data_IF_813106954245
#
_entry.id   IF_813106954245
#
_cell.length_a   1.000
_cell.length_b   1.000
_cell.length_c   1.000
_cell.angle_alpha   90.00
_cell.angle_beta   90.00
_cell.angle_gamma   90.00
#
_symmetry.space_group_name_H-M   'P 1'
#
loop_
_entity.id
_entity.type
_entity.pdbx_description
1 polymer ?
#
# COMPACT_ATOMS: atom_id res chain seq x y z
N UNK A 1 5.75 -3.18 15.15
CA UNK A 1 6.04 -2.28 14.11
C UNK A 1 4.45 -2.10 13.25
N UNK A 2 4.90 -1.06 12.11
CA UNK A 2 4.05 -0.86 11.33
C UNK A 2 4.33 -0.22 9.92
N UNK A 3 3.92 -0.20 8.43
CA UNK A 3 4.35 0.66 7.58
C UNK A 3 3.99 2.02 7.82
N UNK A 4 5.02 2.94 7.63
CA UNK A 4 5.12 4.13 7.87
C UNK A 4 4.66 4.74 6.62
N UNK A 5 6.00 4.64 5.51
CA UNK A 5 5.82 5.60 4.58
C UNK A 5 6.33 4.57 3.24
N UNK A 6 5.90 4.87 1.81
CA UNK A 6 6.74 4.76 1.06
C UNK A 6 7.31 6.20 0.11
N UNK A 7 8.70 6.48 -0.36
CA UNK A 7 9.34 7.48 -1.27
C UNK A 7 9.27 6.84 -2.66
N UNK A 8 8.79 7.82 -3.56
CA UNK A 8 8.82 7.55 -4.87
C UNK A 8 9.48 9.00 -5.65
N UNK A 9 9.85 8.34 -6.71
CA UNK A 9 10.37 9.38 -8.04
C UNK A 9 9.28 9.45 -9.01
N UNK A 10 9.03 10.80 -9.26
CA UNK A 10 7.91 10.85 -10.00
C UNK A 10 8.29 12.19 -11.54
N UNK A 11 7.54 12.14 -12.54
CA UNK A 11 8.36 12.88 -13.85
C UNK A 11 7.72 14.20 -13.59
N UNK A 12 6.52 14.62 -12.37
CA UNK A 12 5.91 15.65 -12.14
C UNK A 12 5.29 16.01 -10.80
N UNK A 13 6.02 16.41 -9.55
CA UNK A 13 6.08 16.39 -8.36
C UNK A 13 5.05 16.82 -7.96
N UNK A 14 4.86 18.04 -8.50
CA UNK A 14 3.99 19.13 -8.27
C UNK A 14 2.78 18.64 -8.69
N UNK A 15 2.28 17.93 -9.86
CA UNK A 15 0.97 17.70 -10.39
C UNK A 15 0.72 16.48 -9.69
N UNK A 16 1.59 15.47 -8.89
CA UNK A 16 1.13 14.13 -8.01
C UNK A 16 0.87 14.77 -6.44
N UNK A 17 1.92 15.69 -6.04
CA UNK A 17 1.34 16.59 -5.15
C UNK A 17 0.25 17.36 -4.95
N UNK A 18 0.15 17.82 -5.92
CA UNK A 18 -1.79 18.24 -5.82
C UNK A 18 -2.69 17.22 -5.95
N UNK A 19 -2.56 16.19 -6.47
CA UNK A 19 -3.52 14.87 -6.59
C UNK A 19 -3.33 14.07 -5.56
N UNK A 20 -2.63 14.07 -4.47
CA UNK A 20 -3.01 13.15 -3.43
C UNK A 20 -3.05 14.64 -2.64
N UNK A 21 -2.78 15.82 -2.48
CA UNK A 21 -3.41 16.69 -1.39
C UNK A 21 -4.71 17.36 -2.00
N UNK A 22 -5.40 17.22 -3.45
CA UNK A 22 -6.49 18.46 -3.20
C UNK A 22 -7.45 16.94 -3.62
N UNK A 23 -7.43 16.04 -4.12
CA UNK A 23 -8.25 15.01 -4.88
C UNK A 23 -8.46 13.48 -3.69
N UNK A 24 -6.88 13.18 -3.75
CA UNK A 24 -6.53 11.84 -3.02
C UNK A 24 -7.01 12.41 -0.85
N UNK A 25 -6.66 13.21 -0.81
CA UNK A 25 -7.01 13.99 0.35
C UNK A 25 -5.96 13.77 1.81
N UNK A 26 -4.80 13.70 0.98
CA UNK A 26 -3.62 13.90 1.73
C UNK A 26 -2.88 15.03 2.38
N UNK A 27 -2.30 15.43 3.56
CA UNK A 27 -2.16 17.09 3.71
C UNK A 27 -1.20 16.74 3.34
N UNK A 28 -0.31 18.11 2.56
CA UNK A 28 0.95 18.56 2.08
C UNK A 28 1.35 18.73 3.87
N UNK A 29 3.18 18.57 3.82
CA UNK A 29 3.92 18.94 4.95
C UNK A 29 4.81 20.00 4.37
N UNK A 30 5.12 20.56 5.20
CA UNK A 30 6.22 21.62 4.79
C UNK A 30 7.24 21.11 4.95
N UNK A 31 8.64 20.84 4.18
CA UNK A 31 9.38 20.00 4.35
C UNK A 31 10.95 21.32 4.32
N UNK A 32 11.36 21.23 4.81
CA UNK A 32 12.59 21.51 4.41
C UNK A 32 13.71 20.76 3.91
N UNK A 33 13.37 19.38 2.89
CA UNK A 33 14.11 18.95 2.07
C UNK A 33 13.73 19.08 0.88
N UNK A 34 14.23 18.17 0.09
CA UNK A 34 14.18 18.31 -1.41
C UNK A 34 13.20 17.71 -2.31
N UNK A 35 12.73 16.67 -1.20
CA UNK A 35 10.90 16.44 -1.29
C UNK A 35 9.69 16.85 -0.94
N UNK A 36 9.30 16.58 -1.49
CA UNK A 36 7.33 16.88 -1.20
C UNK A 36 6.83 15.77 -0.35
N UNK A 37 6.21 15.75 1.11
CA UNK A 37 5.76 14.91 1.94
C UNK A 37 4.00 15.34 2.05
N UNK A 38 3.67 13.74 1.90
CA UNK A 38 2.36 14.13 2.41
C UNK A 38 2.08 13.09 3.47
N UNK A 39 1.05 13.68 3.94
CA UNK A 39 0.61 12.90 5.47
C UNK A 39 -0.97 12.68 5.37
N UNK A 40 -1.16 11.45 6.07
CA UNK A 40 -2.86 11.12 6.48
C UNK A 40 -3.67 11.82 7.96
N UNK A 41 -4.07 11.27 8.73
CA UNK A 41 -4.93 12.04 9.91
C UNK A 41 -4.01 11.11 10.83
N UNK A 42 -3.63 10.60 10.83
CA UNK A 42 -2.39 9.60 11.72
C UNK A 42 -1.39 10.63 12.60
N UNK A 43 -0.91 9.67 13.33
CA UNK A 43 0.36 10.78 14.17
C UNK A 43 1.82 10.62 13.43
N UNK A 44 1.67 9.80 12.28
CA UNK A 44 2.56 9.66 11.20
C UNK A 44 3.65 10.73 10.53
N UNK A 45 4.82 10.82 10.50
CA UNK A 45 5.33 12.22 9.96
C UNK A 45 5.01 12.58 8.32
N UNK A 46 4.88 11.52 7.77
CA UNK A 46 4.18 11.15 6.36
C UNK A 46 4.10 10.25 5.84
N UNK A 47 3.18 9.45 4.73
CA UNK A 47 2.94 8.99 3.93
C UNK A 47 3.61 8.77 2.49
N UNK A 48 3.65 9.58 2.16
CA UNK A 48 4.44 9.75 0.73
C UNK A 48 4.91 10.65 0.71
N UNK A 49 6.66 10.17 0.04
CA UNK A 49 7.77 11.25 -0.07
C UNK A 49 7.72 11.26 -1.67
N UNK A 50 7.91 12.51 -2.26
CA UNK A 50 7.71 13.00 -3.74
C UNK A 50 9.51 13.41 -4.17
N UNK A 51 9.86 12.75 -5.20
CA UNK A 51 11.21 13.04 -5.22
C UNK A 51 11.02 13.30 -7.08
N UNK A 52 11.59 14.47 -7.90
CA UNK A 52 11.73 14.39 -9.10
C UNK A 52 12.19 13.44 -9.98
N UNK A 53 11.70 13.12 -10.87
CA UNK A 53 12.49 12.05 -12.10
C UNK A 53 11.98 11.10 -12.47
N UNK A 54 12.53 9.86 -13.13
CA UNK A 54 11.81 8.56 -13.73
C UNK A 54 10.99 8.08 -12.82
N UNK A 55 10.19 7.41 -13.16
CA UNK A 55 9.56 6.83 -12.20
C UNK A 55 10.34 5.29 -11.41
N UNK A 56 10.48 5.29 -10.67
CA UNK A 56 10.70 4.48 -9.13
C UNK A 56 10.60 4.04 -7.91
N UNK A 57 10.42 3.13 -6.99
CA UNK A 57 10.30 3.24 -5.91
C UNK A 57 11.62 3.35 -5.49
N UNK A 58 11.83 4.39 -3.95
CA UNK A 58 13.11 4.67 -3.58
C UNK A 58 13.17 4.42 -2.28
N UNK A 59 12.07 3.51 -1.62
CA UNK A 59 11.78 2.80 -0.77
C UNK A 59 10.88 2.63 0.07
N UNK A 60 10.38 2.29 1.22
CA UNK A 60 9.50 1.30 2.21
C UNK A 60 10.18 1.52 3.16
N UNK A 61 9.39 2.29 4.10
CA UNK A 61 9.79 2.71 5.43
C UNK A 61 8.67 2.21 6.51
N UNK A 62 9.41 1.51 7.65
CA UNK A 62 8.55 1.16 8.81
C UNK A 62 9.36 1.68 10.23
N UNK A 63 8.50 1.82 10.94
CA UNK A 63 8.59 2.00 12.13
C UNK A 63 7.71 1.45 13.31
N UNK A 64 8.65 1.46 14.31
CA UNK A 64 8.42 0.98 15.25
C UNK A 64 9.49 1.16 16.94
N UNK A 65 9.45 0.79 17.98
CA UNK A 65 10.06 1.22 19.01
C UNK A 65 11.27 0.11 18.91
N UNK A 66 12.47 1.43 19.70
CA UNK A 66 13.90 0.88 19.54
C UNK A 66 14.22 -1.01 19.53
N UNK A 67 13.30 -1.67 20.27
CA UNK A 67 13.79 -2.68 20.30
C UNK A 67 13.16 -3.64 18.81
N UNK A 68 12.25 -3.55 18.82
CA UNK A 68 11.50 -3.39 17.05
C UNK A 68 12.24 -3.61 16.01
N UNK A 69 12.68 -2.22 16.09
CA UNK A 69 13.45 -1.95 14.73
C UNK A 69 14.83 -2.78 15.18
N UNK A 70 15.52 -3.21 16.31
CA UNK A 70 16.47 -3.65 16.66
C UNK A 70 18.27 -3.47 15.71
N UNK A 71 18.19 -1.52 15.91
CA UNK A 71 19.15 -1.02 15.43
C UNK A 71 19.47 -1.51 13.34
N UNK A 72 18.52 -1.98 13.44
CA UNK A 72 18.08 -2.32 11.55
C UNK A 72 18.30 -0.64 10.92
N UNK A 73 18.87 -0.04 9.87
CA UNK A 73 18.39 0.84 9.36
C UNK A 73 17.97 1.02 7.86
N UNK A 74 19.13 0.25 7.03
CA UNK A 74 18.71 -0.26 5.63
C UNK A 74 18.66 -1.73 5.47
N UNK A 75 17.69 -2.11 4.54
CA UNK A 75 17.76 -3.47 4.50
C UNK A 75 17.54 -3.98 2.54
N UNK A 76 18.61 -4.10 1.85
CA UNK A 76 17.76 -4.48 0.40
C UNK A 76 17.27 -5.87 0.16
N UNK A 77 16.22 -5.77 -0.30
CA UNK A 77 15.17 -7.05 -0.63
C UNK A 77 16.39 -8.02 -2.06
N UNK A 78 15.98 -8.90 -2.14
CA UNK A 78 16.65 -10.23 -3.26
C UNK A 78 16.27 -9.57 -4.73
N UNK A 79 15.19 -8.71 -5.44
CA UNK A 79 15.47 -7.82 -6.17
C UNK A 79 14.93 -5.87 -6.31
N UNK A 80 16.02 -5.79 -5.40
CA UNK A 80 16.44 -4.35 -5.21
C UNK A 80 15.32 -3.80 -4.61
N UNK A 81 14.20 -4.22 -3.74
CA UNK A 81 13.80 -3.50 -2.69
C UNK A 81 14.40 -2.70 -1.78
N UNK A 82 13.89 -1.74 -1.15
CA UNK A 82 14.99 -0.91 0.01
C UNK A 82 13.87 -0.77 0.83
N UNK A 83 14.32 -1.06 2.59
CA UNK A 83 13.52 -1.40 3.28
C UNK A 83 14.02 -0.87 3.97
N UNK A 84 13.65 0.39 4.88
CA UNK A 84 14.37 1.11 5.91
C UNK A 84 13.32 0.88 7.35
N UNK A 85 14.39 1.38 8.61
CA UNK A 85 13.68 0.85 9.81
C UNK A 85 14.20 2.27 10.76
N UNK A 86 12.95 2.92 11.03
CA UNK A 86 13.08 3.92 11.87
C UNK A 86 12.35 3.65 13.59
N UNK A 87 12.98 4.24 14.56
CA UNK A 87 12.38 4.42 15.11
C UNK A 87 10.97 5.16 15.27
N UNK A 88 9.97 4.90 16.00
CA UNK A 88 8.72 5.74 15.73
C UNK A 88 8.68 7.26 16.09
N UNK A 89 8.46 8.53 15.04
CA UNK A 89 8.33 9.40 15.28
C UNK A 89 6.89 9.83 15.54
N UNK A 90 6.64 10.62 16.72
CA UNK A 90 4.97 10.89 16.44
C UNK A 90 5.08 12.86 16.21
N UNK A 91 4.05 13.22 15.50
CA UNK A 91 3.58 14.48 14.98
C UNK A 91 2.02 14.57 15.76
N UNK A 92 1.96 15.59 16.04
CA UNK A 92 0.03 16.18 16.54
C UNK A 92 -0.32 15.79 15.10
N UNK A 93 -1.28 14.73 15.41
CA UNK A 93 -2.00 13.93 14.68
C UNK A 93 -3.50 14.98 13.73
N UNK A 94 -3.65 15.14 12.45
CA UNK A 94 -4.54 15.71 11.67
C UNK A 94 -6.09 15.90 12.74
N UNK A 95 -7.12 16.71 12.70
CA UNK A 95 -8.33 16.44 12.98
C UNK A 95 -9.39 15.13 12.08
N UNK A 96 -9.81 14.18 13.01
CA UNK A 96 -9.99 13.41 12.37
C UNK A 96 -11.03 13.47 10.93
N UNK A 97 -10.92 13.05 9.92
CA UNK A 97 -11.86 13.26 8.91
C UNK A 97 -12.48 12.13 8.40
N UNK A 98 -14.14 12.28 7.90
CA UNK A 98 -14.39 10.60 7.44
C UNK A 98 -13.90 10.73 5.79
N UNK A 99 -13.38 11.73 5.25
CA UNK A 99 -12.88 11.54 3.42
C UNK A 99 -11.57 11.40 3.53
N UNK A 100 -10.49 11.64 4.45
CA UNK A 100 -8.99 11.71 4.40
C UNK A 100 -8.08 10.27 4.92
N UNK A 101 -7.70 10.07 4.15
CA UNK A 101 -7.15 8.62 4.72
C UNK A 101 -6.05 8.83 5.98
N UNK A 102 -6.27 7.83 6.70
CA UNK A 102 -5.74 7.74 7.91
C UNK A 102 -3.91 7.57 7.94
N UNK A 103 -3.65 6.55 7.25
CA UNK A 103 -2.33 5.99 6.80
C UNK A 103 -2.34 4.89 5.96
N UNK A 104 -0.95 4.74 5.84
CA UNK A 104 -1.30 3.79 4.89
C UNK A 104 -1.41 1.95 5.51
N UNK A 105 -2.02 1.56 4.65
CA UNK A 105 -2.58 0.36 4.76
C UNK A 105 -1.35 -0.37 4.85
N UNK A 106 -1.44 -1.01 3.58
CA UNK A 106 -0.12 -1.81 2.68
C UNK A 106 0.18 -1.62 1.37
N UNK A 107 1.53 -2.26 1.01
CA UNK A 107 2.23 -2.24 -0.26
C UNK A 107 1.85 -3.51 -0.58
N UNK A 108 1.48 -3.66 -2.06
CA UNK A 108 1.80 -4.90 -3.13
C UNK A 108 3.02 -4.53 -3.67
N UNK A 109 3.73 -5.31 -4.11
CA UNK A 109 5.18 -5.75 -5.41
C UNK A 109 4.99 -6.95 -5.88
N UNK A 110 5.03 -6.71 -7.24
CA UNK A 110 5.13 -7.73 -8.65
C UNK A 110 6.73 -8.10 -7.94
N UNK A 111 6.60 -9.60 -7.59
CA UNK A 111 8.07 -10.43 -7.97
C UNK A 111 8.20 -11.37 -8.68
N UNK A 112 9.36 -11.47 -8.88
CA UNK A 112 9.46 -12.88 -10.31
C UNK A 112 9.92 -14.03 -9.57
N UNK A 113 9.98 -13.87 -7.94
CA UNK A 113 10.78 -14.80 -7.18
C UNK A 113 9.52 -14.56 -5.62
N UNK A 114 8.41 -14.84 -5.51
CA UNK A 114 7.38 -14.84 -4.49
C UNK A 114 8.20 -15.69 -3.59
N UNK A 115 8.39 -16.78 -3.68
CA UNK A 115 8.83 -17.66 -2.53
C UNK A 115 10.33 -17.22 -2.13
N UNK A 116 11.16 -16.64 -2.77
CA UNK A 116 12.36 -16.21 -1.80
C UNK A 116 11.86 -14.34 -1.30
N UNK A 117 11.09 -13.69 -2.15
CA UNK A 117 11.13 -12.45 -0.84
C UNK A 117 9.85 -12.70 0.12
N UNK A 118 9.48 -13.72 0.02
CA UNK A 118 8.59 -14.40 1.37
C UNK A 118 10.02 -14.85 2.30
N UNK A 119 10.59 -15.74 2.12
CA UNK A 119 11.91 -16.16 2.80
C UNK A 119 12.82 -14.95 3.18
N UNK A 120 13.01 -14.32 2.41
CA UNK A 120 13.64 -12.69 2.73
C UNK A 120 13.06 -12.00 3.76
N UNK A 121 11.62 -11.74 3.75
CA UNK A 121 10.60 -10.66 4.18
C UNK A 121 10.74 -11.49 6.11
N UNK A 122 10.27 -12.76 6.00
CA UNK A 122 10.37 -14.04 7.23
C UNK A 122 11.75 -13.96 8.31
N UNK A 123 12.67 -13.71 7.40
CA UNK A 123 13.98 -14.20 7.91
C UNK A 123 15.09 -12.80 8.14
N UNK A 124 14.92 -12.11 7.64
CA UNK A 124 15.48 -10.76 7.75
C UNK A 124 14.79 -9.74 7.89
N UNK A 125 13.22 -9.31 7.21
CA UNK A 125 12.80 -8.32 7.90
C UNK A 125 11.84 -8.97 9.46
N UNK A 126 11.78 -10.08 10.13
CA UNK A 126 10.94 -10.77 11.17
C UNK A 126 9.67 -10.11 10.83
N UNK A 127 8.99 -10.79 9.49
CA UNK A 127 7.61 -10.46 9.24
C UNK A 127 7.09 -11.76 9.54
N UNK A 128 5.60 -11.78 9.63
CA UNK A 128 4.73 -13.31 9.54
C UNK A 128 4.24 -13.25 8.47
N UNK A 129 3.86 -14.57 8.09
CA UNK A 129 3.29 -14.92 7.05
C UNK A 129 1.73 -14.90 7.66
N UNK A 130 0.60 -14.07 7.15
CA UNK A 130 -1.03 -14.29 7.28
C UNK A 130 -1.54 -15.32 6.32
N UNK A 131 -1.32 -14.95 4.49
CA UNK A 131 -2.13 -15.46 4.24
C UNK A 131 -1.07 -16.75 2.82
N UNK A 132 -1.44 -17.41 1.89
CA UNK A 132 -1.01 -17.48 1.13
C UNK A 132 -2.26 -18.03 -0.29
N UNK A 133 -1.95 -17.11 -1.38
CA UNK A 133 -2.56 -17.75 -2.63
C UNK A 133 -1.92 -18.16 -3.45
N UNK A 134 -2.90 -18.58 -4.44
CA UNK A 134 -1.78 -19.33 -5.51
C UNK A 134 -0.55 -18.00 -6.69
N UNK A 135 -1.03 -17.28 -6.11
CA UNK A 135 -0.56 -15.87 -6.62
C UNK A 135 0.09 -15.07 -6.14
N UNK A 136 -0.11 -14.95 -4.83
CA UNK A 136 0.30 -13.94 -3.80
C UNK A 136 0.59 -14.52 -2.20
N UNK A 137 1.69 -14.05 -1.84
CA UNK A 137 1.34 -14.12 -0.37
C UNK A 137 1.55 -12.50 0.19
N UNK A 138 1.02 -12.85 1.76
CA UNK A 138 0.78 -11.92 2.20
C UNK A 138 1.48 -11.47 3.77
N UNK A 139 2.00 -10.25 4.14
CA UNK A 139 2.99 -10.63 5.34
C UNK A 139 2.69 -9.66 6.21
N UNK A 140 2.57 -9.74 7.64
CA UNK A 140 2.38 -8.43 8.06
C UNK A 140 3.47 -8.19 9.46
N UNK A 141 3.53 -7.41 9.81
CA UNK A 141 4.22 -6.82 11.03
C UNK A 141 3.88 -6.31 12.16
N UNK A 142 2.55 -6.51 12.43
CA UNK A 142 1.96 -5.98 13.73
C UNK A 142 0.89 -6.93 13.80
N UNK A 143 -0.51 -6.84 14.17
CA UNK A 143 -1.85 -7.54 14.22
C UNK A 143 -2.76 -7.37 13.15
N UNK A 144 -2.30 -6.53 12.47
CA UNK A 144 -3.00 -6.43 11.29
C UNK A 144 -2.59 -7.14 10.25
N UNK A 145 -3.75 -7.93 9.18
CA UNK A 145 -3.72 -9.39 8.84
C UNK A 145 -2.19 -8.61 7.22
N UNK A 146 -2.15 -7.54 6.94
CA UNK A 146 -0.78 -7.66 5.88
C UNK A 146 -0.52 -5.53 5.67
N UNK A 147 1.03 -6.17 5.88
CA UNK A 147 1.54 -4.44 5.46
C UNK A 147 2.28 -4.59 4.49
N UNK A 148 2.84 -5.35 3.67
CA UNK A 148 3.20 -6.04 2.65
C UNK A 148 2.34 -7.42 1.53
N UNK A 149 2.45 -7.58 1.00
CA UNK A 149 2.37 -8.90 -0.61
C UNK A 149 3.07 -8.32 -1.37
N UNK A 150 3.26 -9.91 -2.00
CA UNK A 150 4.24 -10.11 -3.01
C UNK A 150 3.50 -10.93 -4.24
N UNK A 151 2.69 -10.37 -5.24
CA UNK A 151 2.47 -10.75 -5.91
C UNK A 151 3.49 -11.45 -7.45
N UNK A 152 3.03 -12.46 -7.56
CA UNK A 152 3.90 -13.07 -8.69
C UNK A 152 3.88 -12.86 -10.47
N UNK A 153 4.83 -12.20 -11.06
CA UNK A 153 5.19 -11.63 -11.83
C UNK A 153 6.11 -11.70 -12.88
N UNK A 154 6.20 -11.33 -14.02
CA UNK A 154 7.37 -11.87 -15.00
C UNK A 154 8.44 -10.41 -14.83
N UNK A 155 8.38 -9.84 -13.36
CA UNK A 155 8.82 -8.50 -13.37
C UNK A 155 8.67 -8.30 -11.85
N UNK A 156 9.79 -7.23 -11.50
CA UNK A 156 9.55 -6.24 -10.44
C UNK A 156 8.99 -5.08 -10.34
N UNK A 157 8.27 -4.90 -10.09
CA UNK A 157 7.78 -3.42 -9.64
C UNK A 157 7.01 -3.12 -8.51
N UNK A 158 6.09 -1.75 -7.92
CA UNK A 158 4.90 -1.70 -7.64
C UNK A 158 3.83 -2.02 -7.96
N UNK A 159 3.30 -2.98 -7.32
CA UNK A 159 1.63 -3.17 -7.67
C UNK A 159 0.74 -2.00 -7.48
N UNK A 160 0.85 -2.02 -6.16
CA UNK A 160 -0.10 -0.81 -5.82
C UNK A 160 0.44 -0.10 -4.28
N UNK A 161 0.12 1.11 -4.12
CA UNK A 161 -0.23 1.27 -2.30
C UNK A 161 -1.41 1.73 -2.23
N UNK A 162 -1.92 1.31 -0.85
CA UNK A 162 -3.51 1.11 -0.30
C UNK A 162 -2.99 2.28 1.02
N UNK A 163 -4.20 2.88 1.07
CA UNK A 163 -4.67 3.77 2.16
C UNK A 163 -5.75 3.27 2.63
N UNK A 164 -5.25 3.50 4.33
CA UNK A 164 -6.85 3.23 4.69
C UNK A 164 -7.70 4.46 5.48
N UNK A 165 -8.69 4.19 4.78
CA UNK A 165 -9.89 5.00 4.96
C UNK A 165 -11.02 4.68 6.34
N UNK A 166 -11.09 5.43 6.86
CA UNK A 166 -12.25 5.32 8.86
C UNK A 166 -13.16 4.24 8.30
N UNK A 167 -13.83 3.83 7.77
CA UNK A 167 -15.18 2.82 7.14
C UNK A 167 -15.33 2.78 5.65
N UNK A 168 -15.88 2.19 5.36
CA UNK A 168 -16.88 1.40 4.12
C UNK A 168 -17.36 2.91 3.03
N UNK A 169 -17.87 3.45 4.36
CA UNK A 169 -18.54 4.88 3.73
C UNK A 169 -17.47 6.03 3.08
N UNK A 170 -16.96 5.82 3.78
CA UNK A 170 -15.24 6.95 3.86
C UNK A 170 -14.73 6.78 1.70
N UNK A 171 -14.64 4.94 2.03
CA UNK A 171 -14.25 4.39 0.47
C UNK A 171 -15.15 4.63 -0.97
N UNK A 172 -16.51 4.45 -0.14
CA UNK A 172 -17.11 4.77 -1.37
C UNK A 172 -17.25 6.70 -1.57
N UNK A 173 -17.37 7.42 -0.90
CA UNK A 173 -17.49 9.07 -0.70
C UNK A 173 -16.35 9.08 -1.53
N UNK A 174 -14.80 8.81 -1.21
CA UNK A 174 -13.41 8.32 -2.02
C UNK A 174 -14.05 8.14 -3.68
N UNK A 175 -14.18 7.00 -3.83
CA UNK A 175 -14.61 6.86 -5.43
C UNK A 175 -15.41 7.70 -5.70
N UNK A 176 -16.58 8.38 -5.30
CA UNK A 176 -17.32 9.35 -6.10
C UNK A 176 -16.42 10.57 -5.84
N UNK A 177 -15.95 11.31 -4.95
CA UNK A 177 -14.73 12.69 -5.44
C UNK A 177 -13.63 12.08 -6.51
N UNK A 178 -13.07 11.09 -6.54
CA UNK A 178 -11.99 10.75 -7.23
C UNK A 178 -12.77 11.01 -8.86
N UNK A 179 -13.66 9.98 -9.24
CA UNK A 179 -14.90 10.12 -10.51
C UNK A 179 -15.48 11.34 -11.01
N UNK A 180 -15.40 12.75 -9.72
CA UNK A 180 -15.79 13.47 -9.74
C UNK A 180 -14.43 14.35 -10.48
N UNK A 181 -13.58 13.83 -10.11
CA UNK A 181 -12.23 14.81 -10.76
C UNK A 181 -11.84 14.32 -11.37
N UNK A 182 -12.40 13.47 -12.28
CA UNK A 182 -12.06 12.70 -13.09
C UNK A 182 -10.92 11.22 -13.76
N UNK A 183 -10.75 10.73 -12.04
CA UNK A 183 -9.89 9.39 -12.04
C UNK A 183 -11.53 8.40 -12.09
N UNK A 184 -11.71 7.98 -12.44
CA UNK A 184 -12.84 6.46 -12.44
C UNK A 184 -11.67 5.42 -11.45
N UNK A 185 -12.78 4.88 -10.69
CA UNK A 185 -12.51 3.43 -10.16
C UNK A 185 -12.15 2.32 -11.61
N UNK A 186 -10.96 2.27 -11.23
CA UNK A 186 -10.60 1.07 -12.23
C UNK A 186 -10.75 -0.37 -11.85
N UNK A 187 -10.93 -0.60 -10.26
CA UNK A 187 -11.49 -1.48 -9.74
C UNK A 187 -12.09 -1.66 -8.23
N UNK A 188 -13.20 -1.93 -8.31
CA UNK A 188 -14.00 -1.62 -6.65
C UNK A 188 -15.06 -1.11 -7.24
N UNK A 189 -15.97 -0.80 -6.56
CA UNK A 189 -15.65 -1.25 -4.64
C UNK A 189 -16.01 -2.97 -4.88
N UNK A 190 -15.22 -3.51 -3.86
CA UNK A 190 -14.79 -4.61 -3.76
C UNK A 190 -14.30 -4.93 -2.28
N UNK A 191 -14.57 -6.43 -1.79
CA UNK A 191 -14.25 -6.98 -0.91
C UNK A 191 -13.35 -8.20 -1.04
N UNK A 192 -12.02 -7.60 -0.53
CA UNK A 192 -10.82 -9.06 -0.99
C UNK A 192 -11.67 -10.61 0.03
N UNK A 193 -10.41 -11.67 -0.17
CA UNK A 193 -10.43 -12.48 -0.01
C UNK A 193 -9.49 -12.66 1.05
N UNK A 194 -8.25 -12.78 1.17
CA UNK A 194 -6.65 -12.60 1.99
C UNK A 194 -7.60 -11.10 2.85
N UNK A 195 -6.88 -11.27 4.00
CA UNK A 195 -7.19 -9.73 4.45
C UNK A 195 -8.76 -9.22 4.96
N UNK A 196 -9.85 -9.65 4.05
CA UNK A 196 -11.23 -9.30 4.32
C UNK A 196 -11.38 -8.12 4.22
N UNK A 197 -10.78 -6.70 3.44
CA UNK A 197 -10.49 -5.63 3.04
C UNK A 197 -11.79 -5.18 2.43
N UNK A 198 -12.08 -4.32 1.95
CA UNK A 198 -12.85 -3.21 1.53
C UNK A 198 -12.39 -2.25 0.49
N UNK A 199 -11.75 -2.17 -0.81
CA UNK A 199 -11.58 -1.78 -1.79
C UNK A 199 -12.02 -0.73 -3.20
N UNK A 200 -11.25 0.04 -3.28
CA UNK A 200 -11.58 0.74 -4.38
C UNK A 200 -10.15 1.61 -5.35
N UNK A 201 -9.89 0.92 -6.40
CA UNK A 201 -8.39 1.20 -6.88
C UNK A 201 -8.53 2.46 -8.10
N UNK A 202 -7.51 3.17 -7.99
CA UNK A 202 -7.44 4.49 -8.91
C UNK A 202 -6.21 4.17 -9.34
N UNK A 203 -5.94 4.96 -11.13
CA UNK A 203 -4.58 5.43 -11.63
C UNK A 203 -4.37 6.65 -11.34
N UNK A 204 -3.22 6.93 -10.76
CA UNK A 204 -3.05 8.41 -10.29
C UNK A 204 -2.50 8.90 -11.81
N UNK A 205 -2.31 10.19 -11.37
CA UNK A 205 -1.06 10.95 -12.83
C UNK A 205 -0.24 10.79 -13.09
N UNK A 206 0.77 10.32 -11.69
CA UNK A 206 1.70 9.45 -11.57
C UNK A 206 1.99 8.27 -12.70
N UNK A 207 1.03 7.65 -13.06
CA UNK A 207 1.26 6.63 -13.95
C UNK A 207 0.55 5.48 -12.58
N UNK A 208 1.01 4.91 -11.05
CA UNK A 208 0.86 4.37 -10.48
C UNK A 208 -0.42 3.73 -10.03
N UNK A 209 -0.83 2.91 -9.82
CA UNK A 209 -2.18 2.54 -8.79
C UNK A 209 -2.23 2.55 -7.45
N UNK A 210 -2.94 3.23 -7.34
CA UNK A 210 -3.59 3.29 -5.60
C UNK A 210 -5.40 2.76 -5.19
N UNK A 211 -4.78 3.10 -3.56
CA UNK A 211 -6.28 1.96 -3.21
C UNK A 211 -6.67 2.76 -2.29
N UNK A 212 -7.68 3.15 -2.48
CA UNK A 212 -8.87 3.32 -0.51
C UNK A 212 -9.06 1.88 -0.23
N UNK A 213 -8.66 1.50 1.05
CA UNK A 213 -8.96 0.62 1.56
C UNK A 213 -9.62 0.69 3.17
N UNK A 214 -10.61 -0.43 3.94
CA UNK A 214 -10.49 -0.23 5.17
C UNK A 214 -11.14 -1.56 5.80
N UNK A 215 -11.13 -1.97 6.69
CA UNK A 215 -11.39 -3.34 7.52
C UNK A 215 -10.89 -4.33 7.22
N UNK A 216 -9.48 -3.83 7.14
CA UNK A 216 -8.43 -5.16 7.07
C UNK A 216 -8.46 -6.12 8.34
N UNK A 217 -8.38 -7.02 8.23
CA UNK A 217 -8.42 -8.17 9.40
C UNK A 217 -7.58 -7.89 10.41
N UNK A 218 -7.73 -7.86 11.43
CA UNK A 218 -6.70 -8.69 12.40
C UNK A 218 -6.09 -9.99 12.35
N UNK A 219 -5.02 -10.40 12.34
CA UNK A 219 -4.34 -11.22 12.60
C UNK A 219 -3.58 -11.40 13.95
N UNK A 220 -3.91 -11.79 14.87
CA UNK A 220 -3.42 -12.39 16.19
C UNK A 220 -2.25 -13.30 16.61
N UNK A 221 -1.83 -13.35 17.13
CA UNK A 221 -0.52 -14.55 17.58
C UNK A 221 -1.07 -16.17 17.30
N UNK A 222 -2.18 -16.37 17.31
CA UNK A 222 -3.09 -17.50 17.00
C UNK A 222 -4.06 -17.52 15.24
N UNK A 223 -3.36 -17.11 15.00
CA UNK A 223 -4.09 -16.17 13.42
C UNK A 223 -3.71 -17.66 12.81
N UNK A 224 -4.53 -18.73 11.99
CA UNK A 224 -3.90 -19.54 11.66
C UNK A 224 -4.41 -19.03 10.20
N UNK A 225 -2.76 -19.40 9.00
CA UNK A 225 -2.41 -19.12 7.72
C UNK A 225 -3.15 -19.99 6.64
N UNK A 226 -3.65 -18.89 6.33
CA UNK A 226 -4.47 -19.27 4.93
C UNK A 226 -3.46 -20.02 3.82
N UNK A 227 -3.86 -21.23 3.25
CA UNK A 227 -3.16 -22.00 2.18
C UNK A 227 -4.19 -21.54 0.99
N UNK A 228 -3.65 -21.67 -0.06
CA UNK A 228 -4.26 -21.55 -1.36
C UNK A 228 -5.48 -22.14 -1.64
N UNK A 229 -5.91 -23.13 -1.32
CA UNK A 229 -7.37 -24.02 -1.37
C UNK A 229 -8.00 -23.27 -0.35
N UNK A 230 -7.99 -22.47 0.65
CA UNK A 230 -9.02 -21.77 1.37
C UNK A 230 -9.85 -20.47 0.80
N UNK A 231 -9.27 -19.95 -0.35
CA UNK A 231 -9.57 -18.83 -1.00
C UNK A 231 -10.35 -18.89 -2.15
N UNK A 232 -11.60 -18.68 -2.29
CA UNK A 232 -12.69 -18.90 -3.24
C UNK A 232 -13.49 -17.65 -3.23
N UNK A 233 -13.61 -17.61 -4.51
CA UNK A 233 -14.68 -16.17 -4.94
C UNK A 233 -15.93 -17.06 -5.71
N UNK A 234 -16.69 -16.05 -5.93
CA UNK A 234 -17.60 -15.93 -6.31
C UNK A 234 -17.31 -16.70 -7.65
N UNK A 235 -18.02 -17.79 -9.09
CA UNK A 235 -17.92 -17.93 -9.99
C UNK A 235 -17.66 -16.72 -11.05
N UNK A 236 -16.67 -16.96 -11.45
CA UNK A 236 -16.29 -15.49 -12.35
C UNK A 236 -15.76 -14.25 -12.18
N UNK A 237 -15.63 -14.18 -10.89
CA UNK A 237 -15.67 -13.22 -9.72
C UNK A 237 -14.15 -12.92 -9.01
N UNK A 238 -13.90 -11.87 -8.94
CA UNK A 238 -12.61 -11.67 -8.18
C UNK A 238 -12.55 -10.64 -6.88
N UNK A 239 -13.39 -10.76 -6.67
CA UNK A 239 -13.85 -10.17 -4.86
C UNK A 239 -15.16 -10.65 -4.32
N UNK A 240 -15.28 -11.16 -3.12
CA UNK A 240 -16.42 -11.84 -2.54
C UNK A 240 -17.46 -11.05 -2.60
N UNK A 241 -17.90 -9.68 -3.25
CA UNK A 241 -19.11 -9.27 -3.05
C UNK A 241 -19.49 -9.88 -4.66
N UNK A 242 -18.56 -10.34 -5.40
CA UNK A 242 -18.80 -10.24 -7.11
C UNK A 242 -19.44 -9.43 -7.82
N UNK A 243 -19.29 -7.88 -7.17
CA UNK A 243 -19.66 -6.78 -7.97
C UNK A 243 -18.95 -5.77 -8.36
N UNK A 244 -17.61 -6.08 -8.19
CA UNK A 244 -16.67 -5.32 -9.32
C UNK A 244 -15.98 -5.77 -10.63
N UNK A 245 -15.63 -4.83 -11.30
CA UNK A 245 -15.23 -5.26 -12.60
C UNK A 245 -13.82 -4.70 -12.71
N UNK A 246 -12.91 -5.24 -12.72
CA UNK A 246 -11.25 -4.97 -12.99
C UNK A 246 -10.80 -4.36 -13.89
N UNK A 247 -10.89 -3.06 -14.74
CA UNK A 247 -10.18 -3.09 -16.00
C UNK A 247 -8.82 -2.84 -15.83
N UNK A 248 -8.71 -4.28 -16.43
CA UNK A 248 -7.04 -4.83 -16.61
C UNK A 248 -6.26 -3.95 -17.83
N UNK A 249 -6.69 -3.46 -18.50
CA UNK A 249 -6.36 -2.60 -19.85
C UNK A 249 -5.42 -1.54 -18.90
N UNK A 250 -5.96 -0.79 -18.00
CA UNK A 250 -5.40 -0.07 -17.26
C UNK A 250 -4.80 -0.13 -16.19
N UNK A 251 -5.05 -1.14 -15.50
CA UNK A 251 -4.39 -1.70 -13.86
C UNK A 251 -3.29 -2.18 -14.58
N UNK A 252 -2.80 -2.94 -15.65
CA UNK A 252 -2.12 -3.91 -16.35
C UNK A 252 -0.33 -2.33 -16.37
N UNK A 253 -0.61 -1.81 -16.81
CA UNK A 253 0.11 -0.56 -17.41
C UNK A 253 0.68 0.24 -16.36
N UNK A 254 -0.21 0.54 -14.91
CA UNK A 254 0.07 1.02 -13.62
C UNK A 254 0.94 0.07 -12.92
N UNK A 255 0.27 -1.48 -12.46
CA UNK A 255 1.32 -1.93 -11.96
C UNK A 255 2.45 -2.11 -12.70
N UNK A 256 3.22 -1.80 -13.76
CA UNK A 256 4.35 -1.89 -14.50
C UNK A 256 4.88 -0.13 -14.28
N UNK A 257 4.28 1.08 -13.82
CA UNK A 257 5.34 2.30 -14.21
C UNK A 257 6.02 2.68 -13.03
N UNK A 258 6.21 1.72 -11.84
CA UNK A 258 7.27 1.64 -11.08
C UNK A 258 8.19 0.74 -10.24
N UNK A 259 9.36 0.59 -11.21
CA UNK A 259 10.49 -0.24 -10.68
C UNK A 259 11.26 0.12 -9.22
N UNK A 260 12.05 -0.58 -8.84
CA UNK A 260 13.09 -0.20 -7.82
C UNK A 260 14.36 0.22 -8.51
N UNK A 261 14.79 1.20 -8.04
CA UNK A 261 16.31 2.04 -8.82
C UNK A 261 16.90 2.53 -7.63
#
# INVERSE_FOLDING_TARGET
MKLQSIDLRVPDVEATARFFADVWGLARVDAHSSQIRLRGTDALPYLVGLEAGEPAVRGLTFCGSGDEVNGRREVRGPEGELYRFVVEERVEPLPASRDRPIRLSHVVLNSKDVDAAERFATEKLGFRVSDRTRHMTFLRCSSVHHCIAYARAGYTSLNHVAFEMANVDGVMRGIGRLRDAGYPCVWGPGRHGPGNNVFGYFVGPHGGLVEYTTEVSEAGDDYRVGAPEDWKWPPGRIDHWGVSVKDTARTDVAERAFMWK
#
